data_IF_119290765699
#
_entry.id   IF_119290765699
#
_cell.length_a   1.000
_cell.length_b   1.000
_cell.length_c   1.000
_cell.angle_alpha   90.00
_cell.angle_beta   90.00
_cell.angle_gamma   90.00
#
_symmetry.space_group_name_H-M   'P 1'
#
loop_
_entity.id
_entity.type
_entity.pdbx_description
1 polymer ?
#
# COMPACT_ATOMS: atom_id res chain seq x y z
N UNK A 1 -25.50 -6.86 52.59
CA UNK A 1 -25.76 -7.44 51.32
C UNK A 1 -24.50 -7.53 51.29
N UNK A 2 -23.68 -7.72 51.23
CA UNK A 2 -22.29 -8.05 50.40
C UNK A 2 -21.32 -9.63 50.47
N UNK A 3 -22.43 -10.72 50.93
CA UNK A 3 -21.82 -11.71 51.39
C UNK A 3 -22.54 -12.99 50.50
N UNK A 4 -22.92 -12.20 49.29
CA UNK A 4 -23.66 -13.44 47.99
C UNK A 4 -22.71 -13.43 46.61
N UNK A 5 -21.80 -12.32 46.64
CA UNK A 5 -20.92 -12.07 45.68
C UNK A 5 -19.63 -12.76 45.10
N UNK A 6 -19.54 -13.45 46.87
CA UNK A 6 -18.06 -13.94 46.84
C UNK A 6 -18.36 -15.40 46.74
N UNK A 7 -19.46 -16.34 46.54
CA UNK A 7 -19.65 -17.63 46.49
C UNK A 7 -19.95 -17.66 44.68
N UNK A 8 -20.17 -16.66 44.18
CA UNK A 8 -20.44 -16.89 42.64
C UNK A 8 -19.27 -16.82 42.33
N UNK A 9 -17.87 -16.36 42.53
CA UNK A 9 -16.50 -16.75 42.24
C UNK A 9 -16.12 -18.00 41.74
N UNK A 10 -16.41 -18.82 43.59
CA UNK A 10 -16.23 -20.16 43.21
C UNK A 10 -16.53 -21.56 42.42
N UNK A 11 -17.69 -20.94 41.59
CA UNK A 11 -18.22 -22.46 40.65
C UNK A 11 -17.81 -22.12 39.40
N UNK A 12 -16.59 -21.21 39.30
CA UNK A 12 -16.79 -21.23 37.91
C UNK A 12 -15.14 -21.54 37.99
N UNK A 13 -14.65 -22.02 38.68
CA UNK A 13 -13.38 -22.57 38.89
C UNK A 13 -12.96 -24.09 38.94
N UNK A 14 -14.27 -24.48 38.43
CA UNK A 14 -14.39 -26.50 38.70
C UNK A 14 -14.62 -26.88 37.30
N UNK A 15 -14.62 -26.02 35.94
CA UNK A 15 -15.13 -26.50 34.91
C UNK A 15 -13.94 -26.84 33.90
N UNK A 16 -12.68 -26.65 34.27
CA UNK A 16 -11.52 -26.95 33.55
C UNK A 16 -10.58 -28.12 33.48
N UNK A 17 -11.03 -29.20 34.05
CA UNK A 17 -10.19 -30.37 33.99
C UNK A 17 -11.41 -31.90 34.04
N UNK A 18 -11.57 -32.11 33.00
CA UNK A 18 -11.65 -33.76 32.58
C UNK A 18 -11.73 -33.57 31.04
N UNK A 19 -10.67 -34.02 30.54
CA UNK A 19 -10.65 -35.04 29.09
C UNK A 19 -10.39 -34.51 27.53
N UNK A 20 -9.57 -34.98 27.30
CA UNK A 20 -8.42 -36.46 27.22
C UNK A 20 -7.47 -36.05 26.09
N UNK A 21 -6.40 -36.61 26.53
CA UNK A 21 -5.53 -36.66 25.40
C UNK A 21 -5.77 -38.26 24.88
N UNK A 22 -5.88 -38.68 23.56
CA UNK A 22 -5.30 -40.04 23.22
C UNK A 22 -4.85 -40.27 22.05
N UNK A 23 -3.99 -40.44 22.11
CA UNK A 23 -2.71 -41.21 20.75
C UNK A 23 -3.65 -41.18 19.54
N UNK A 24 -3.14 -41.27 18.63
CA UNK A 24 -3.10 -42.01 17.11
C UNK A 24 -1.38 -41.67 16.54
N UNK A 25 -0.53 -42.92 16.65
CA UNK A 25 0.57 -42.39 15.57
C UNK A 25 0.25 -43.03 14.50
N UNK A 26 0.49 -42.57 13.26
CA UNK A 26 0.28 -42.76 11.78
C UNK A 26 1.57 -42.77 11.76
N UNK A 27 2.18 -43.79 11.49
CA UNK A 27 2.76 -44.57 10.62
C UNK A 27 2.80 -44.74 9.33
N UNK A 28 3.12 -43.46 8.47
CA UNK A 28 2.81 -43.21 7.07
C UNK A 28 3.95 -43.14 6.43
N UNK A 29 4.88 -44.66 5.76
CA UNK A 29 6.13 -45.23 4.89
C UNK A 29 5.38 -44.41 3.34
N UNK A 30 5.51 -43.02 3.23
CA UNK A 30 5.22 -42.66 1.93
C UNK A 30 6.79 -42.71 1.27
N UNK A 31 7.08 -43.11 -0.04
CA UNK A 31 8.23 -43.07 -0.64
C UNK A 31 8.31 -41.33 -0.95
N UNK A 32 10.04 -41.08 -1.05
CA UNK A 32 10.72 -40.30 -1.00
C UNK A 32 10.72 -40.37 -2.43
N UNK A 33 9.99 -39.39 -3.27
CA UNK A 33 9.93 -38.77 -4.71
C UNK A 33 11.17 -37.99 -4.14
N UNK A 34 11.87 -38.13 -5.32
CA UNK A 34 13.32 -37.41 -5.73
C UNK A 34 12.72 -36.10 -6.46
N UNK A 35 14.11 -35.35 -5.97
CA UNK A 35 13.84 -34.05 -6.42
C UNK A 35 14.12 -33.97 -8.18
N UNK A 36 12.98 -33.59 -8.81
CA UNK A 36 13.53 -32.99 -10.50
C UNK A 36 14.65 -32.72 -10.95
N UNK A 37 15.15 -33.40 -11.45
CA UNK A 37 16.43 -32.91 -12.41
C UNK A 37 16.02 -31.70 -13.53
N UNK A 38 16.81 -29.92 -12.83
CA UNK A 38 16.47 -29.08 -13.81
C UNK A 38 17.28 -29.76 -15.24
N UNK A 39 16.98 -28.94 -15.88
CA UNK A 39 17.76 -28.48 -17.22
C UNK A 39 18.87 -28.09 -17.45
N UNK A 40 19.63 -28.33 -17.79
CA UNK A 40 21.02 -27.56 -18.41
C UNK A 40 21.30 -26.65 -18.81
N UNK A 41 21.37 -25.51 -18.40
CA UNK A 41 21.89 -24.36 -18.96
C UNK A 41 22.96 -23.99 -19.99
N UNK A 42 22.54 -23.83 -20.90
CA UNK A 42 23.78 -23.21 -21.86
C UNK A 42 25.11 -22.58 -21.46
N UNK A 43 26.45 -23.05 -21.40
CA UNK A 43 27.46 -22.57 -21.18
C UNK A 43 27.14 -20.93 -21.28
N UNK A 44 27.48 -20.29 -21.02
CA UNK A 44 27.37 -18.51 -20.89
C UNK A 44 28.74 -18.74 -21.42
N UNK A 45 29.56 -18.38 -22.44
CA UNK A 45 31.12 -18.22 -22.81
C UNK A 45 31.43 -16.54 -22.05
N UNK A 46 32.05 -16.50 -21.25
CA UNK A 46 33.12 -15.50 -20.71
C UNK A 46 33.35 -14.65 -21.81
N UNK A 47 32.07 -13.05 -21.82
CA UNK A 47 32.55 -11.98 -22.59
C UNK A 47 34.23 -11.24 -22.18
N UNK A 48 35.46 -11.08 -22.69
CA UNK A 48 36.47 -10.89 -22.23
C UNK A 48 36.13 -9.03 -22.13
N UNK A 49 36.13 -8.94 -20.75
CA UNK A 49 36.55 -7.28 -20.09
C UNK A 49 38.22 -6.75 -20.89
N UNK A 50 38.34 -6.85 -21.70
CA UNK A 50 39.05 -5.55 -22.18
C UNK A 50 38.99 -4.57 -23.46
N UNK A 51 38.41 -3.83 -23.32
CA UNK A 51 38.66 -2.67 -24.19
C UNK A 51 37.16 -1.09 -23.48
N UNK A 52 38.40 -0.29 -22.75
CA UNK A 52 37.76 0.37 -22.36
C UNK A 52 38.97 1.48 -22.50
N UNK A 53 39.63 1.85 -23.96
CA UNK A 53 40.42 2.85 -24.67
C UNK A 53 40.39 4.25 -24.45
N UNK A 54 40.07 5.05 -23.60
CA UNK A 54 40.21 6.57 -23.57
C UNK A 54 40.74 7.47 -24.10
N UNK A 55 40.24 7.78 -25.16
CA UNK A 55 40.59 9.14 -26.23
C UNK A 55 39.19 9.01 -26.97
N UNK A 56 38.57 10.67 -26.79
CA UNK A 56 39.10 11.97 -26.88
C UNK A 56 38.49 12.49 -28.06
N UNK A 57 37.47 14.17 -27.19
CA UNK A 57 36.88 15.27 -28.17
C UNK A 57 36.53 15.92 -27.20
N UNK A 58 37.66 17.02 -27.30
CA UNK A 58 37.20 18.34 -28.34
C UNK A 58 36.41 18.93 -28.14
N UNK A 59 36.40 20.05 -27.22
CA UNK A 59 35.71 21.48 -27.02
C UNK A 59 35.52 21.60 -28.24
N UNK A 60 34.27 22.47 -28.67
CA UNK A 60 33.56 23.31 -29.57
C UNK A 60 32.84 24.59 -29.06
N UNK A 61 33.02 25.68 -29.74
CA UNK A 61 32.85 26.80 -29.30
C UNK A 61 31.39 27.40 -29.14
N UNK A 62 30.85 28.17 -28.36
CA UNK A 62 29.94 28.71 -28.63
C UNK A 62 29.68 30.14 -29.00
N UNK A 63 29.08 30.56 -29.92
CA UNK A 63 28.58 31.33 -30.68
C UNK A 63 27.16 30.91 -31.81
N UNK A 64 26.24 31.60 -31.99
CA UNK A 64 25.67 33.33 -31.89
C UNK A 64 24.34 33.01 -32.16
N UNK A 65 23.64 33.91 -31.51
CA UNK A 65 22.66 34.70 -31.89
C UNK A 65 21.27 34.15 -33.06
N UNK A 66 19.85 34.25 -32.31
CA UNK A 66 19.07 33.92 -33.53
C UNK A 66 17.28 33.72 -33.15
N UNK A 67 16.83 34.37 -32.68
CA UNK A 67 15.37 34.43 -33.39
C UNK A 67 14.48 33.51 -32.62
N UNK A 68 13.38 34.24 -32.24
CA UNK A 68 11.61 33.50 -31.78
C UNK A 68 11.55 33.33 -32.89
N UNK A 69 10.57 31.96 -33.03
CA UNK A 69 9.46 31.45 -33.43
C UNK A 69 8.24 31.58 -32.93
N UNK A 70 7.48 32.57 -32.74
CA UNK A 70 6.35 32.56 -32.09
C UNK A 70 5.39 32.41 -33.51
N UNK A 71 4.62 30.62 -33.18
CA UNK A 71 4.25 30.40 -34.24
C UNK A 71 2.43 31.31 -34.01
N UNK A 72 2.50 32.47 -34.82
CA UNK A 72 1.35 33.39 -34.94
C UNK A 72 -0.22 32.30 -35.47
N UNK A 73 -1.01 32.05 -34.80
CA UNK A 73 -2.11 31.55 -34.45
C UNK A 73 -2.74 31.76 -35.60
N UNK A 74 -3.66 31.27 -36.88
CA UNK A 74 -4.24 31.80 -37.97
C UNK A 74 -5.28 32.35 -37.03
N UNK A 75 -6.44 33.62 -37.63
CA UNK A 75 -7.85 33.95 -37.39
C UNK A 75 -8.48 32.10 -37.41
N UNK A 76 -8.22 31.59 -38.30
CA UNK A 76 -9.75 30.60 -39.06
C UNK A 76 -9.42 29.40 -37.55
N UNK A 77 -8.31 29.23 -36.98
CA UNK A 77 -7.78 28.53 -35.76
C UNK A 77 -8.58 28.91 -34.56
N UNK A 78 -8.47 30.22 -34.55
CA UNK A 78 -9.07 30.13 -32.97
C UNK A 78 -10.70 30.99 -33.44
N UNK A 79 -11.22 30.58 -34.88
CA UNK A 79 -12.70 30.33 -34.70
C UNK A 79 -13.33 29.09 -34.98
N UNK A 80 -12.33 27.83 -34.63
CA UNK A 80 -12.64 26.51 -34.97
C UNK A 80 -12.69 26.32 -33.23
N UNK A 81 -11.86 26.46 -32.56
CA UNK A 81 -12.06 26.36 -31.10
C UNK A 81 -12.62 26.56 -30.20
N UNK A 82 -13.99 27.85 -30.89
CA UNK A 82 -15.09 27.97 -30.19
C UNK A 82 -16.72 27.73 -30.42
N UNK A 83 -16.85 26.37 -31.49
CA UNK A 83 -17.64 25.67 -31.89
C UNK A 83 -18.47 24.61 -31.15
N UNK A 84 -17.36 24.09 -30.16
CA UNK A 84 -17.59 23.01 -29.19
C UNK A 84 -18.24 23.47 -28.03
N UNK A 85 -19.51 23.51 -28.39
CA UNK A 85 -20.52 24.22 -27.09
C UNK A 85 -21.02 22.81 -25.32
N UNK A 86 -21.16 22.86 -24.93
CA UNK A 86 -21.63 21.67 -24.15
C UNK A 86 -23.11 21.25 -24.51
N UNK A 87 -22.95 20.26 -25.44
CA UNK A 87 -23.97 19.27 -25.81
C UNK A 87 -25.10 18.79 -24.71
N UNK A 88 -26.17 18.82 -24.29
CA UNK A 88 -27.17 19.22 -23.94
C UNK A 88 -27.06 17.43 -23.57
N UNK A 89 -27.23 16.89 -22.33
CA UNK A 89 -27.30 15.61 -21.36
C UNK A 89 -29.00 15.85 -21.20
N UNK A 90 -29.57 15.20 -22.03
CA UNK A 90 -31.17 14.71 -21.50
C UNK A 90 -31.14 13.97 -20.47
N UNK A 91 -32.16 13.89 -19.65
CA UNK A 91 -32.32 13.62 -17.84
C UNK A 91 -32.89 12.03 -18.34
N UNK A 92 -32.12 11.23 -17.61
CA UNK A 92 -32.48 9.49 -17.45
C UNK A 92 -33.40 9.59 -16.42
N UNK A 93 -35.04 8.89 -16.91
CA UNK A 93 -36.33 8.90 -15.41
C UNK A 93 -35.68 8.06 -14.60
N UNK A 94 -36.23 8.86 -13.25
CA UNK A 94 -36.04 8.25 -12.02
C UNK A 94 -37.19 7.03 -11.85
N UNK A 95 -36.69 5.40 -11.32
CA UNK A 95 -36.86 4.64 -10.52
C UNK A 95 -37.15 5.06 -9.19
N UNK A 96 -38.25 5.24 -8.30
CA UNK A 96 -38.30 4.88 -7.04
C UNK A 96 -38.94 3.72 -6.66
N UNK A 97 -38.02 3.03 -5.71
CA UNK A 97 -38.37 1.98 -4.79
C UNK A 97 -38.12 2.51 -3.39
N UNK A 98 -39.24 2.42 -2.26
CA UNK A 98 -39.06 2.77 -1.22
C UNK A 98 -38.77 1.42 -0.53
N UNK A 99 -38.05 1.71 0.61
CA UNK A 99 -38.11 1.17 1.88
C UNK A 99 -37.37 -0.61 2.58
N UNK A 100 -36.75 -1.42 3.43
CA UNK A 100 -37.26 -0.08 4.90
C UNK A 100 -35.32 -0.43 5.71
N UNK A 101 -34.85 0.29 6.12
CA UNK A 101 -33.74 0.22 7.06
C UNK A 101 -33.77 -0.93 8.41
N UNK A 102 -33.01 -1.78 8.48
CA UNK A 102 -32.93 -3.17 9.45
C UNK A 102 -31.49 -2.64 10.09
N UNK A 103 -31.91 -3.05 11.31
CA UNK A 103 -29.84 -2.66 12.27
C UNK A 103 -29.56 -3.98 12.23
N UNK A 104 -27.91 -4.04 11.97
CA UNK A 104 -27.19 -4.88 13.44
C UNK A 104 -26.82 -6.57 12.97
N UNK A 105 -25.95 -6.70 12.12
CA UNK A 105 -25.36 -7.38 12.20
C UNK A 105 -24.13 -7.66 12.03
N UNK A 106 -22.79 -8.04 12.78
CA UNK A 106 -21.15 -8.08 12.79
C UNK A 106 -21.46 -9.81 12.25
N UNK A 107 -21.46 -10.18 11.02
CA UNK A 107 -21.31 -11.53 10.58
C UNK A 107 -19.82 -11.62 10.36
N UNK A 108 -18.90 -11.85 10.43
CA UNK A 108 -17.70 -12.07 10.02
C UNK A 108 -17.96 -13.66 8.56
N UNK A 109 -17.59 -12.74 7.58
CA UNK A 109 -18.16 -13.90 6.55
C UNK A 109 -16.81 -15.20 6.05
N UNK A 110 -16.93 -16.30 6.22
CA UNK A 110 -15.63 -17.21 5.56
C UNK A 110 -15.68 -16.67 4.29
N UNK A 111 -14.53 -16.40 3.86
CA UNK A 111 -14.01 -17.01 2.46
C UNK A 111 -14.55 -17.29 1.47
N UNK A 112 -15.65 -17.16 0.91
CA UNK A 112 -16.65 -18.13 -0.37
C UNK A 112 -15.57 -18.54 -1.19
N UNK A 113 -15.16 -19.87 -1.12
CA UNK A 113 -14.25 -20.79 -2.09
C UNK A 113 -15.20 -20.57 -3.61
N UNK A 114 -13.67 -20.10 -4.63
CA UNK A 114 -14.93 -19.74 -5.98
C UNK A 114 -15.34 -21.26 -6.52
N UNK A 115 -15.78 -21.11 -7.02
CA UNK A 115 -16.22 -22.46 -7.80
C UNK A 115 -15.70 -22.73 -8.95
N UNK A 116 -15.24 -24.23 -8.94
CA UNK A 116 -14.36 -24.75 -10.05
C UNK A 116 -14.83 -24.34 -11.39
N UNK A 117 -13.89 -23.00 -11.71
CA UNK A 117 -14.75 -22.56 -13.29
C UNK A 117 -14.79 -20.95 -13.34
N UNK A 118 -14.95 -20.54 -12.26
CA UNK A 118 -14.68 -18.84 -12.63
C UNK A 118 -13.34 -18.56 -12.67
N UNK A 119 -13.14 -17.81 -13.41
CA UNK A 119 -12.01 -16.74 -13.96
C UNK A 119 -11.54 -16.19 -13.03
N UNK A 120 -10.27 -16.23 -12.20
CA UNK A 120 -9.35 -15.23 -11.46
C UNK A 120 -10.36 -13.67 -11.59
N UNK A 121 -10.83 -13.15 -10.13
CA UNK A 121 -11.56 -12.29 -10.30
C UNK A 121 -10.13 -11.48 -9.77
N UNK A 122 -9.50 -10.45 -10.99
CA UNK A 122 -8.62 -9.48 -10.50
C UNK A 122 -9.09 -8.61 -8.71
N UNK A 123 -8.83 -8.51 -8.20
CA UNK A 123 -8.89 -7.89 -6.87
C UNK A 123 -8.28 -6.41 -6.68
N UNK A 124 -8.84 -5.41 -7.80
CA UNK A 124 -8.20 -4.09 -8.00
C UNK A 124 -8.04 -3.44 -7.31
N UNK A 125 -8.99 -3.70 -6.08
CA UNK A 125 -8.96 -2.52 -4.77
C UNK A 125 -8.27 -2.73 -3.68
N UNK A 126 -7.05 -4.46 -4.46
CA UNK A 126 -7.18 -4.80 -2.68
C UNK A 126 -5.29 -3.72 -2.54
N UNK A 127 -5.16 -3.24 -1.59
CA UNK A 127 -4.16 -2.84 -0.48
C UNK A 127 -3.02 -3.51 -0.76
N UNK A 128 -1.85 -3.52 -1.46
CA UNK A 128 -0.57 -4.17 -1.39
C UNK A 128 0.53 -3.62 0.21
N UNK A 129 0.17 -2.27 0.14
CA UNK A 129 0.63 -2.20 1.42
C UNK A 129 -0.41 -0.76 1.53
N UNK A 130 -0.48 0.09 3.43
CA UNK A 130 -0.57 1.48 3.66
C UNK A 130 0.44 1.35 4.61
N UNK A 131 0.54 2.86 4.68
CA UNK A 131 1.10 3.97 5.85
C UNK A 131 0.22 5.05 5.88
N UNK A 132 0.27 5.19 7.78
CA UNK A 132 -0.04 5.74 8.61
C UNK A 132 0.14 6.52 9.49
N UNK A 133 0.32 7.86 9.75
CA UNK A 133 0.96 9.08 10.73
C UNK A 133 -0.30 8.96 12.01
N UNK A 134 0.22 7.98 13.13
CA UNK A 134 -0.65 8.76 13.96
C UNK A 134 -0.78 10.18 14.67
N UNK A 135 -1.97 10.28 15.87
CA UNK A 135 -1.56 11.40 16.49
C UNK A 135 -0.21 11.64 17.37
N UNK A 136 -0.35 12.87 17.70
CA UNK A 136 0.94 13.63 18.55
C UNK A 136 0.63 14.66 19.08
N UNK A 137 0.88 14.98 20.27
CA UNK A 137 0.51 16.17 20.63
C UNK A 137 1.02 17.50 20.66
N UNK A 138 1.84 17.72 19.78
CA UNK A 138 2.42 18.59 19.27
C UNK A 138 1.42 19.80 18.59
N UNK A 139 0.05 19.71 18.35
CA UNK A 139 -1.29 20.21 17.95
C UNK A 139 -0.58 20.66 16.24
N UNK A 140 -0.38 21.64 15.95
CA UNK A 140 -0.62 21.94 14.64
C UNK A 140 0.48 21.39 13.97
N UNK A 141 1.83 21.02 14.04
CA UNK A 141 3.04 20.44 13.40
C UNK A 141 3.06 18.89 12.90
N UNK A 142 2.17 18.23 13.39
CA UNK A 142 2.28 17.25 13.08
C UNK A 142 0.95 16.06 12.14
N UNK A 143 1.52 16.07 11.05
CA UNK A 143 0.82 15.82 10.12
C UNK A 143 -0.17 14.39 10.20
N UNK A 144 -1.46 14.12 10.24
CA UNK A 144 -2.43 12.91 10.10
C UNK A 144 -2.67 12.77 9.38
N UNK A 145 -1.95 11.24 8.33
CA UNK A 145 -2.69 10.54 7.33
C UNK A 145 -2.97 9.31 7.46
N UNK A 146 -3.17 8.93 6.11
CA UNK A 146 -3.64 7.37 5.65
C UNK A 146 -2.82 7.42 4.35
N UNK A 147 -1.85 6.66 3.58
CA UNK A 147 -1.71 6.42 2.28
C UNK A 147 -1.55 4.96 1.93
N UNK A 148 -2.55 4.49 1.11
CA UNK A 148 -2.29 3.27 0.93
C UNK A 148 -2.03 2.86 -1.04
N UNK A 149 -1.75 1.85 -1.45
CA UNK A 149 -0.95 1.62 -2.57
C UNK A 149 -1.72 0.23 -3.42
N UNK A 150 -2.66 0.54 -4.23
CA UNK A 150 -3.76 -0.52 -4.39
C UNK A 150 -2.98 -1.03 -5.79
N UNK A 151 -3.49 -2.27 -6.27
CA UNK A 151 -3.31 -3.38 -7.39
C UNK A 151 -3.72 -2.44 -8.22
N UNK A 152 -4.74 -1.62 -8.37
CA UNK A 152 -4.38 -1.04 -9.75
C UNK A 152 -3.96 0.46 -9.84
N UNK A 153 -2.64 0.43 -9.34
CA UNK A 153 -1.97 1.62 -9.19
C UNK A 153 -2.42 2.80 -8.97
N UNK A 154 -2.96 2.64 -8.27
CA UNK A 154 -3.17 3.84 -7.66
C UNK A 154 -3.16 3.90 -6.07
N UNK A 155 -2.87 5.09 -5.52
CA UNK A 155 -2.54 5.86 -4.35
C UNK A 155 -3.78 6.77 -3.87
N UNK A 156 -4.46 6.15 -2.95
CA UNK A 156 -5.33 6.42 -2.01
C UNK A 156 -4.94 7.22 -0.25
N UNK A 157 -5.14 8.27 -0.75
CA UNK A 157 -4.89 9.36 0.59
C UNK A 157 -6.30 9.49 1.25
N UNK A 158 -6.00 9.11 2.61
CA UNK A 158 -6.87 9.61 3.76
C UNK A 158 -6.38 11.10 4.35
N UNK A 159 -6.44 12.11 3.67
CA UNK A 159 -6.09 13.45 4.59
C UNK A 159 -6.59 13.87 5.91
N UNK A 160 -6.02 14.27 7.12
CA UNK A 160 -6.60 14.09 7.89
C UNK A 160 -5.91 15.67 8.75
N UNK A 161 -5.88 15.53 9.88
CA UNK A 161 -5.08 16.49 10.61
C UNK A 161 -3.54 17.65 10.05
N UNK A 162 -3.48 18.30 10.22
CA UNK A 162 -2.28 19.59 10.14
C UNK A 162 -2.02 19.10 8.44
N UNK A 163 -2.93 19.10 7.37
CA UNK A 163 -2.89 18.91 5.90
C UNK A 163 -3.47 19.92 5.31
N UNK A 164 -3.14 20.65 3.94
CA UNK A 164 -3.80 21.01 3.41
C UNK A 164 -4.88 20.67 2.49
N UNK A 165 -4.79 19.62 2.37
CA UNK A 165 -6.01 18.73 2.00
C UNK A 165 -7.24 18.09 3.09
N UNK A 166 -8.14 18.11 3.18
CA UNK A 166 -8.66 17.26 3.63
C UNK A 166 -10.32 16.61 3.39
N UNK A 167 -10.03 15.24 3.70
CA UNK A 167 -10.64 14.21 3.53
C UNK A 167 -10.03 12.89 2.21
N UNK A 168 -10.89 12.31 1.52
CA UNK A 168 -9.87 11.11 0.53
C UNK A 168 -9.93 11.45 -0.70
N UNK A 169 -8.68 10.95 -1.30
CA UNK A 169 -8.09 11.38 -2.70
C UNK A 169 -7.59 10.16 -3.49
N UNK A 170 -7.38 10.49 -4.75
CA UNK A 170 -7.07 9.19 -5.14
C UNK A 170 -6.25 9.84 -6.41
N UNK A 171 -4.54 9.24 -6.40
CA UNK A 171 -3.98 9.45 -7.83
C UNK A 171 -3.33 8.26 -8.54
N UNK A 172 -3.70 8.42 -9.53
CA UNK A 172 -3.36 7.22 -10.33
C UNK A 172 -1.81 7.32 -10.59
N UNK A 173 -0.85 5.83 -10.45
CA UNK A 173 0.51 6.28 -10.75
C UNK A 173 0.66 5.55 -12.33
N UNK A 174 1.73 5.89 -12.86
CA UNK A 174 2.64 5.39 -13.69
C UNK A 174 3.01 4.19 -13.25
N UNK A 175 3.40 3.37 -14.50
CA UNK A 175 3.90 2.08 -14.68
C UNK A 175 5.34 2.21 -13.76
N UNK A 176 5.99 3.32 -14.27
CA UNK A 176 6.95 3.81 -13.65
C UNK A 176 7.15 3.52 -12.13
N UNK A 177 6.41 4.65 -11.79
CA UNK A 177 6.24 5.38 -10.46
C UNK A 177 5.98 4.05 -9.65
N UNK A 178 4.40 2.92 -9.69
CA UNK A 178 4.24 1.92 -9.55
C UNK A 178 5.30 1.41 -9.17
N UNK A 179 6.17 0.48 -10.26
CA UNK A 179 6.94 -0.07 -9.41
C UNK A 179 8.07 0.52 -9.02
N UNK A 180 8.64 1.88 -8.97
CA UNK A 180 9.29 1.79 -8.03
C UNK A 180 9.04 1.81 -6.40
N UNK A 181 7.87 2.40 -6.29
CA UNK A 181 7.11 2.05 -4.97
C UNK A 181 7.12 0.22 -4.63
N UNK A 182 6.92 -0.54 -5.43
CA UNK A 182 6.87 -1.91 -5.12
C UNK A 182 8.53 -2.57 -4.72
N UNK A 183 9.26 -1.75 -5.75
CA UNK A 183 10.82 -2.12 -5.90
C UNK A 183 11.52 -1.72 -4.36
N UNK A 184 10.96 -0.25 -3.76
CA UNK A 184 11.59 0.10 -2.51
C UNK A 184 10.97 -0.67 -0.99
N UNK A 185 9.72 -1.49 -1.75
CA UNK A 185 8.83 -1.76 -0.41
C UNK A 185 9.65 -3.21 -0.63
N UNK A 186 9.98 -3.54 -1.38
CA UNK A 186 10.96 -5.12 -1.37
C UNK A 186 11.97 -5.09 -1.22
N UNK A 187 12.78 -3.58 -1.49
CA UNK A 187 14.58 -3.49 -1.30
C UNK A 187 14.25 -3.31 0.63
N UNK A 188 12.97 -2.98 1.22
CA UNK A 188 13.05 -2.94 2.87
C UNK A 188 13.35 -3.91 3.33
N UNK A 189 13.51 -5.66 2.77
CA UNK A 189 13.21 -6.33 3.16
C UNK A 189 12.25 -6.96 4.32
N UNK A 190 11.05 -6.34 4.10
CA UNK A 190 10.07 -6.52 4.82
C UNK A 190 9.51 -7.72 5.98
N UNK A 191 9.33 -8.98 5.69
CA UNK A 191 9.92 -9.99 6.30
C UNK A 191 10.94 -9.77 7.93
N UNK A 192 11.77 -9.61 7.76
CA UNK A 192 13.32 -9.42 8.35
C UNK A 192 13.39 -8.23 9.77
N UNK A 193 12.22 -7.65 9.22
CA UNK A 193 12.07 -6.07 9.90
C UNK A 193 10.89 -6.39 11.23
N UNK A 194 11.62 -5.79 12.51
CA UNK A 194 11.02 -5.47 13.64
C UNK A 194 9.74 -5.14 13.83
N UNK A 195 8.67 -5.48 14.29
CA UNK A 195 7.20 -4.99 14.50
C UNK A 195 7.30 -3.81 14.94
N UNK A 196 8.30 -2.80 15.63
CA UNK A 196 8.65 -1.77 16.33
C UNK A 196 9.79 -0.78 16.28
N UNK A 197 10.20 0.21 16.16
CA UNK A 197 11.42 0.66 15.94
C UNK A 197 11.14 2.18 16.76
N UNK A 198 12.34 2.01 17.45
CA UNK A 198 13.15 1.67 18.29
C UNK A 198 12.81 0.49 18.65
N UNK A 199 13.34 -0.80 18.62
CA UNK A 199 12.94 -2.11 19.45
C UNK A 199 13.19 -1.89 21.17
N UNK A 200 13.78 -0.99 21.69
CA UNK A 200 13.78 -0.74 23.22
C UNK A 200 12.67 0.12 23.42
N UNK A 201 11.45 -0.30 23.71
CA UNK A 201 10.07 0.83 24.35
C UNK A 201 10.42 1.49 25.37
N UNK A 202 11.04 1.59 25.84
CA UNK A 202 11.40 2.27 26.83
C UNK A 202 12.40 3.78 25.86
N UNK A 203 12.91 3.88 25.39
CA UNK A 203 13.33 5.24 24.18
C UNK A 203 12.35 5.79 23.70
N UNK A 204 11.04 5.02 23.48
CA UNK A 204 9.59 5.40 23.13
C UNK A 204 9.29 6.69 23.87
N UNK A 205 9.39 7.72 23.47
CA UNK A 205 8.51 8.78 24.27
C UNK A 205 6.83 8.76 24.31
N UNK A 206 6.27 9.05 25.65
CA UNK A 206 4.47 8.66 25.41
C UNK A 206 4.21 9.28 23.83
N UNK A 207 4.47 10.65 23.87
CA UNK A 207 3.83 11.75 22.62
C UNK A 207 4.31 11.33 21.58
N UNK A 208 4.89 10.87 21.09
CA UNK A 208 6.02 10.63 19.72
C UNK A 208 5.10 10.03 19.05
N UNK A 209 5.34 10.54 17.67
CA UNK A 209 3.98 10.17 16.45
C UNK A 209 4.86 8.89 16.11
N UNK A 210 4.20 7.99 15.86
CA UNK A 210 4.79 7.08 15.05
C UNK A 210 3.57 6.87 13.20
N UNK A 211 5.08 6.33 12.62
CA UNK A 211 4.80 6.05 10.96
C UNK A 211 4.15 4.54 11.18
N UNK A 212 3.51 4.04 10.89
CA UNK A 212 2.59 2.68 10.76
C UNK A 212 2.88 2.24 9.38
N UNK A 213 3.36 1.13 8.90
CA UNK A 213 3.64 0.46 7.87
C UNK A 213 2.68 -0.75 8.28
N UNK A 214 1.72 -1.13 7.10
CA UNK A 214 0.84 -2.03 6.72
C UNK A 214 0.97 -2.85 5.68
N UNK A 215 0.89 -4.24 5.68
CA UNK A 215 0.88 -5.24 4.01
C UNK A 215 0.70 -6.54 4.60
N UNK A 216 0.37 -7.14 3.49
CA UNK A 216 0.20 -8.29 3.89
C UNK A 216 1.55 -9.44 3.53
N UNK A 217 1.65 -10.63 4.12
CA UNK A 217 2.36 -11.42 4.09
C UNK A 217 2.29 -12.15 2.81
N UNK A 218 3.57 -13.26 3.00
CA UNK A 218 3.42 -14.34 1.56
C UNK A 218 2.38 -15.65 1.70
N UNK A 219 1.86 -15.11 2.66
CA UNK A 219 1.00 -15.99 3.50
C UNK A 219 -0.80 -15.44 3.59
N UNK A 220 -0.59 -13.96 3.26
CA UNK A 220 -1.60 -13.26 3.04
C UNK A 220 -1.98 -12.49 4.80
N UNK A 221 -1.08 -13.09 5.54
CA UNK A 221 -1.51 -12.07 6.64
C UNK A 221 -0.75 -10.80 6.91
N UNK A 222 -2.05 -9.90 7.33
CA UNK A 222 -1.67 -8.32 7.67
C UNK A 222 -0.12 -8.20 8.62
N UNK A 223 0.54 -7.76 7.88
CA UNK A 223 1.70 -7.48 9.08
C UNK A 223 1.61 -6.14 9.33
N UNK A 224 2.42 -5.47 10.89
CA UNK A 224 1.99 -4.06 10.71
C UNK A 224 3.81 -3.68 11.61
N UNK A 225 3.98 -2.71 11.06
CA UNK A 225 5.26 -1.91 11.85
C UNK A 225 5.14 -0.86 11.82
N UNK A 226 5.46 -0.62 13.39
CA UNK A 226 5.53 1.09 13.96
C UNK A 226 7.09 1.52 13.95
N UNK A 227 7.31 2.69 13.11
CA UNK A 227 8.33 3.26 13.30
C UNK A 227 8.20 4.82 14.43
N UNK A 228 8.38 4.86 15.49
CA UNK A 228 8.62 6.00 15.73
C UNK A 228 10.13 6.86 16.12
N UNK A 229 11.06 6.16 15.80
CA UNK A 229 12.88 6.40 15.41
C UNK A 229 14.09 5.24 15.03
N UNK A 230 14.53 5.65 14.90
CA UNK A 230 15.57 4.60 14.16
C UNK A 230 15.46 3.37 13.17
N UNK A 231 14.62 3.71 12.21
CA UNK A 231 14.17 2.76 11.47
C UNK A 231 15.44 1.97 10.38
N UNK A 232 15.47 1.15 10.43
CA UNK A 232 17.06 0.92 9.21
C UNK A 232 16.79 1.69 7.77
N UNK A 233 17.64 2.21 7.34
CA UNK A 233 18.44 2.75 6.31
C UNK A 233 17.03 2.81 5.41
N UNK A 234 17.08 1.67 4.64
CA UNK A 234 15.74 0.80 3.84
C UNK A 234 14.46 1.39 4.15
N UNK A 235 13.98 1.07 5.27
CA UNK A 235 12.72 1.32 5.98
C UNK A 235 12.46 2.78 5.98
N UNK A 236 13.39 3.53 6.30
CA UNK A 236 13.42 4.81 6.56
C UNK A 236 13.09 6.02 4.78
N UNK A 237 14.30 5.19 4.28
CA UNK A 237 13.89 5.63 2.81
C UNK A 237 12.87 5.60 1.76
N UNK A 238 12.24 4.32 2.34
CA UNK A 238 10.71 3.70 2.35
C UNK A 238 9.62 4.87 2.25
N UNK A 239 9.65 5.05 3.77
CA UNK A 239 8.68 5.94 4.31
C UNK A 239 8.97 7.15 3.71
N UNK A 240 10.08 7.90 3.86
CA UNK A 240 10.41 9.12 3.47
C UNK A 240 9.92 9.82 2.09
N UNK A 241 10.11 8.48 1.28
CA UNK A 241 9.66 8.25 -0.46
C UNK A 241 8.29 8.58 -0.33
N UNK A 242 7.55 7.33 0.25
CA UNK A 242 5.96 7.76 0.46
C UNK A 242 5.52 9.15 1.35
N UNK A 243 5.90 9.57 2.37
CA UNK A 243 5.46 10.65 2.44
C UNK A 243 5.43 12.02 1.49
N UNK A 244 7.00 11.93 0.55
CA UNK A 244 6.90 12.60 -0.19
C UNK A 244 5.82 12.65 -1.51
N UNK A 245 5.12 11.94 -1.58
CA UNK A 245 3.75 11.52 -2.37
C UNK A 245 3.08 12.25 -2.01
N UNK A 246 2.46 12.30 -0.52
CA UNK A 246 1.55 13.39 -0.39
C UNK A 246 1.57 14.93 -0.75
N UNK A 247 2.71 15.26 -0.70
CA UNK A 247 3.01 16.43 -1.07
C UNK A 247 3.37 16.67 -2.48
N UNK A 248 2.91 15.56 -3.53
CA UNK A 248 2.77 15.81 -4.22
C UNK A 248 1.23 16.42 -5.29
N UNK A 249 1.02 16.74 -6.53
CA UNK A 249 0.09 17.30 -6.83
C UNK A 249 -0.82 16.54 -7.57
N UNK A 250 -1.68 16.92 -8.31
CA UNK A 250 -2.51 15.81 -9.15
C UNK A 250 -3.43 14.89 -7.81
N UNK A 251 -3.63 14.96 -7.40
CA UNK A 251 -4.88 14.28 -6.70
C UNK A 251 -6.35 14.83 -6.56
N UNK A 252 -7.12 13.91 -6.79
CA UNK A 252 -8.73 13.88 -7.49
C UNK A 252 -9.38 13.23 -6.24
N UNK A 253 -9.83 14.11 -5.63
CA UNK A 253 -10.82 13.89 -4.53
C UNK A 253 -12.03 12.96 -4.68
N UNK A 254 -12.49 12.07 -4.21
CA UNK A 254 -13.08 10.91 -4.13
C UNK A 254 -14.52 12.00 -3.72
N UNK A 255 -15.57 11.21 -4.66
CA UNK A 255 -17.01 11.52 -3.60
C UNK A 255 -16.94 10.91 -2.31
N UNK A 256 -18.04 11.22 -1.66
CA UNK A 256 -18.21 10.77 -0.33
C UNK A 256 -19.62 9.93 -0.36
#
# INVERSE_FOLDING_TARGET
MRILSTLLSLSFLLVFSFGCNKDAASTGNDPFLAPATAPDLPKRNSVDSKNLSREGLKEQEAADDGSEDIVKLTPEDAARAKRMGPGRISPSPATKSDQPVTAGSTGTTPASMPAPGSKPALDYDRAIFAISKTACYGGDKCRQFGLELTNDRRLILDAKRNMDLKGKYSRMLSATEYNKLLSAMEASEPERLEMVYPTDKTMIPADAQATILRYADVHGTERKIEVYADAPKQLAKLLADLESWVDKDGWIKMAE
#
